data_IF_085743223805
#
_entry.id   IF_085743223805
#
_cell.length_a   1.000
_cell.length_b   1.000
_cell.length_c   1.000
_cell.angle_alpha   90.00
_cell.angle_beta   90.00
_cell.angle_gamma   90.00
#
_symmetry.space_group_name_H-M   'P 1'
#
loop_
_entity.id
_entity.type
_entity.pdbx_description
1 polymer ?
#
# COMPACT_ATOMS: atom_id res chain seq x y z
N UNK A 1 9.64 -9.35 14.92
CA UNK A 1 9.98 -9.97 15.92
C UNK A 1 10.34 -11.55 16.08
N UNK A 2 9.63 -12.50 15.83
CA UNK A 2 10.12 -13.56 15.83
C UNK A 2 11.46 -14.29 14.69
N UNK A 3 11.56 -13.18 14.15
CA UNK A 3 12.61 -13.27 12.64
C UNK A 3 14.09 -12.67 13.57
N UNK A 4 13.52 -11.61 14.45
CA UNK A 4 14.63 -10.95 15.47
C UNK A 4 15.33 -11.56 16.53
N UNK A 5 14.30 -12.31 17.35
CA UNK A 5 14.53 -13.41 18.29
C UNK A 5 15.60 -14.95 18.01
N UNK A 6 15.34 -14.97 16.51
CA UNK A 6 15.75 -16.30 15.78
C UNK A 6 17.29 -15.79 15.08
N UNK A 7 17.83 -14.28 15.05
CA UNK A 7 18.56 -13.39 14.51
C UNK A 7 19.54 -13.93 15.74
N UNK A 8 19.53 -13.21 16.94
CA UNK A 8 19.95 -12.88 18.40
C UNK A 8 20.45 -14.43 18.57
N UNK A 9 19.77 -15.13 18.51
CA UNK A 9 20.28 -16.99 18.88
C UNK A 9 21.12 -17.86 17.98
N UNK A 10 21.16 -17.62 16.59
CA UNK A 10 20.97 -17.82 15.35
C UNK A 10 22.25 -17.76 14.42
N UNK A 11 21.97 -16.46 15.03
CA UNK A 11 22.90 -15.54 13.53
C UNK A 11 21.63 -15.37 12.24
N UNK A 12 22.26 -14.15 11.84
CA UNK A 12 21.34 -13.75 10.38
C UNK A 12 21.10 -15.21 9.58
N UNK A 13 22.13 -16.27 9.53
CA UNK A 13 22.20 -17.35 8.60
C UNK A 13 20.95 -18.24 9.24
N UNK A 14 21.30 -18.30 10.22
CA UNK A 14 20.12 -19.38 11.01
C UNK A 14 18.51 -18.83 10.50
N UNK A 15 18.48 -17.86 11.26
CA UNK A 15 16.84 -16.92 10.66
C UNK A 15 16.96 -17.37 9.04
N UNK A 16 17.67 -17.41 7.72
CA UNK A 16 17.39 -16.93 6.86
C UNK A 16 16.88 -19.40 6.62
N UNK A 17 17.26 -20.03 7.34
CA UNK A 17 17.24 -21.48 7.37
C UNK A 17 16.22 -21.43 7.77
N UNK A 18 15.56 -21.30 9.33
CA UNK A 18 14.55 -21.20 9.86
C UNK A 18 13.62 -20.76 9.14
N UNK A 19 13.57 -19.52 8.42
CA UNK A 19 12.50 -19.30 7.89
C UNK A 19 12.53 -20.06 6.38
N UNK A 20 13.31 -20.55 5.95
CA UNK A 20 13.22 -21.33 4.53
C UNK A 20 12.71 -22.21 4.28
N UNK A 21 12.52 -23.23 5.60
CA UNK A 21 12.13 -24.26 5.92
C UNK A 21 10.39 -24.66 5.54
N UNK A 22 10.01 -24.36 6.49
CA UNK A 22 8.62 -23.97 6.19
C UNK A 22 8.13 -23.50 5.40
N UNK A 23 8.55 -22.51 4.41
CA UNK A 23 8.10 -22.25 3.13
C UNK A 23 8.39 -22.91 1.76
N UNK A 24 9.49 -23.34 2.43
CA UNK A 24 9.84 -25.00 1.33
C UNK A 24 9.06 -26.16 1.54
N UNK A 25 8.27 -26.39 2.47
CA UNK A 25 7.50 -27.51 2.86
C UNK A 25 5.90 -27.29 2.67
N UNK A 26 5.62 -25.77 2.76
CA UNK A 26 4.16 -24.84 2.29
C UNK A 26 4.01 -25.29 0.84
N UNK A 27 5.52 -24.93 -0.04
CA UNK A 27 5.65 -24.94 -1.40
C UNK A 27 5.49 -25.98 -2.38
N UNK A 28 5.73 -27.52 -1.41
CA UNK A 28 5.97 -29.26 -1.76
C UNK A 28 4.13 -29.04 -1.43
N UNK A 29 3.51 -28.68 -0.11
CA UNK A 29 1.99 -29.38 -0.19
C UNK A 29 1.16 -28.59 -0.72
N UNK A 30 1.53 -27.17 -1.20
CA UNK A 30 0.74 -26.75 -2.68
C UNK A 30 0.75 -27.35 -3.49
N UNK A 31 2.64 -27.54 -3.73
CA UNK A 31 2.56 -28.21 -5.46
C UNK A 31 1.69 -29.53 -5.66
N UNK A 32 1.81 -30.44 -4.49
CA UNK A 32 1.02 -31.44 -4.63
C UNK A 32 -0.17 -31.52 -4.64
N UNK A 33 -0.90 -30.75 -3.61
CA UNK A 33 -2.27 -30.21 -3.90
C UNK A 33 -3.03 -29.53 -4.75
N UNK A 34 -2.35 -28.49 -5.71
CA UNK A 34 -2.69 -28.15 -6.98
C UNK A 34 -2.41 -28.93 -7.76
N UNK A 35 -1.28 -29.53 -7.88
CA UNK A 35 -1.66 -30.34 -8.47
C UNK A 35 -2.82 -32.01 -8.47
N UNK A 36 -2.65 -32.60 -7.35
CA UNK A 36 -3.85 -33.08 -7.42
C UNK A 36 -5.36 -32.90 -7.36
N UNK A 37 -5.81 -31.32 -7.62
CA UNK A 37 -6.73 -31.02 -8.00
C UNK A 37 -7.31 -30.65 -9.49
N UNK A 38 -6.19 -30.75 -10.26
CA UNK A 38 -6.47 -30.73 -11.57
C UNK A 38 -6.15 -29.15 -12.12
N UNK A 39 -5.99 -28.55 -11.36
CA UNK A 39 -6.05 -26.82 -11.50
C UNK A 39 -5.24 -26.59 -12.88
N UNK A 40 -4.15 -27.65 -12.86
CA UNK A 40 -3.55 -27.52 -14.48
C UNK A 40 -4.39 -28.53 -15.63
N UNK A 41 -5.54 -27.71 -15.53
CA UNK A 41 -6.24 -28.07 -16.84
C UNK A 41 -5.70 -26.77 -17.49
N UNK A 42 -5.09 -27.39 -18.69
CA UNK A 42 -4.34 -26.60 -19.95
C UNK A 42 -5.37 -25.40 -20.38
N UNK A 43 -4.81 -24.33 -19.73
CA UNK A 43 -5.34 -23.03 -20.45
C UNK A 43 -4.77 -23.08 -22.15
N UNK A 44 -6.93 -23.79 -22.23
CA UNK A 44 -6.25 -23.77 -24.19
C UNK A 44 -6.17 -22.43 -24.57
N UNK A 45 -4.97 -22.53 -25.40
CA UNK A 45 -4.91 -21.72 -26.42
C UNK A 45 -5.50 -20.95 -27.15
N UNK A 46 -6.89 -21.14 -27.15
CA UNK A 46 -7.36 -20.66 -27.63
C UNK A 46 -8.25 -19.39 -26.72
N UNK A 47 -8.07 -18.26 -26.80
CA UNK A 47 -9.13 -17.13 -26.56
C UNK A 47 -9.48 -16.79 -27.95
N UNK A 48 -10.52 -17.72 -28.77
CA UNK A 48 -10.70 -17.03 -30.35
C UNK A 48 -11.52 -15.35 -29.58
N UNK A 49 -10.95 -14.25 -30.31
CA UNK A 49 -11.89 -13.29 -30.33
C UNK A 49 -12.15 -13.06 -28.86
N UNK A 50 -11.63 -13.21 -27.26
CA UNK A 50 -12.32 -11.89 -26.84
C UNK A 50 -12.27 -10.77 -26.97
N UNK A 51 -13.78 -10.20 -26.97
CA UNK A 51 -14.42 -9.11 -27.33
C UNK A 51 -13.73 -8.16 -27.15
N UNK A 52 -12.55 -7.10 -28.10
CA UNK A 52 -11.95 -6.32 -27.72
C UNK A 52 -12.90 -5.42 -26.76
N UNK A 53 -12.27 -5.49 -25.87
CA UNK A 53 -12.92 -4.69 -24.52
C UNK A 53 -13.13 -3.32 -24.68
N UNK A 54 -14.67 -3.00 -24.80
CA UNK A 54 -15.13 -1.52 -25.54
C UNK A 54 -14.23 -0.51 -25.15
N UNK A 55 -14.00 0.00 -25.94
CA UNK A 55 -12.78 1.34 -26.10
C UNK A 55 -13.31 2.37 -24.45
N UNK A 56 -12.11 2.26 -23.80
CA UNK A 56 -12.44 2.69 -22.46
C UNK A 56 -12.94 4.54 -23.46
N UNK A 57 -13.95 5.03 -22.56
CA UNK A 57 -14.59 6.38 -22.78
C UNK A 57 -13.44 7.44 -22.34
N UNK A 58 -13.54 8.24 -22.61
CA UNK A 58 -12.41 9.73 -22.13
C UNK A 58 -12.33 9.68 -20.63
N UNK A 59 -13.90 9.18 -20.36
CA UNK A 59 -14.02 9.81 -18.63
C UNK A 59 -13.84 8.62 -17.95
N UNK A 60 -14.24 7.51 -18.71
CA UNK A 60 -13.95 6.28 -17.66
C UNK A 60 -12.41 6.02 -17.54
N UNK A 61 -11.75 6.40 -18.32
CA UNK A 61 -9.78 6.26 -18.58
C UNK A 61 -9.59 7.49 -17.46
N UNK A 62 -9.78 8.88 -17.74
CA UNK A 62 -9.47 9.81 -16.80
C UNK A 62 -9.84 9.13 -15.64
N UNK A 63 -10.85 8.74 -14.99
CA UNK A 63 -10.85 8.27 -13.75
C UNK A 63 -10.37 7.01 -13.06
N UNK A 64 -10.10 6.09 -13.69
CA UNK A 64 -9.12 4.83 -13.86
C UNK A 64 -7.67 5.36 -13.46
N UNK A 65 -7.21 6.29 -14.34
CA UNK A 65 -5.71 7.00 -14.09
C UNK A 65 -5.59 7.81 -12.70
N UNK A 66 -6.93 8.49 -12.78
CA UNK A 66 -6.96 9.69 -11.55
C UNK A 66 -7.11 8.35 -10.26
N UNK A 67 -7.80 7.51 -10.20
CA UNK A 67 -8.04 6.84 -9.19
C UNK A 67 -6.43 5.84 -8.80
N UNK A 68 -5.65 5.18 -10.08
CA UNK A 68 -4.45 4.45 -10.02
C UNK A 68 -3.30 5.12 -9.60
N UNK A 69 -3.33 7.18 -9.77
CA UNK A 69 -2.73 7.77 -9.49
C UNK A 69 -2.65 8.09 -7.93
N UNK A 70 -3.78 8.31 -7.29
CA UNK A 70 -3.81 8.31 -5.81
C UNK A 70 -3.59 7.05 -5.21
N UNK A 71 -3.69 5.89 -5.96
CA UNK A 71 -3.74 4.55 -4.67
C UNK A 71 -2.17 4.46 -4.70
N UNK A 72 -1.56 4.92 -6.02
CA UNK A 72 -0.05 4.80 -5.77
C UNK A 72 0.51 5.84 -5.06
N UNK A 73 -0.05 6.92 -5.01
CA UNK A 73 0.25 7.94 -4.30
C UNK A 73 0.13 7.47 -2.65
N UNK A 74 -0.72 7.47 -2.44
CA UNK A 74 -1.22 6.60 -0.91
C UNK A 74 0.10 5.24 -0.30
N UNK A 75 0.08 4.36 -1.48
CA UNK A 75 1.05 3.61 -1.27
C UNK A 75 2.25 3.85 -0.98
N UNK A 76 2.94 4.68 -1.79
CA UNK A 76 4.29 5.24 -2.24
C UNK A 76 4.65 6.02 -1.02
N UNK A 77 4.06 7.21 -0.55
CA UNK A 77 4.12 8.49 -0.02
C UNK A 77 4.31 7.38 2.15
N UNK A 78 3.62 6.71 2.21
CA UNK A 78 3.22 6.13 3.40
C UNK A 78 4.35 5.28 3.54
N UNK A 79 4.43 4.40 2.46
CA UNK A 79 5.80 3.29 2.76
C UNK A 79 6.63 3.99 3.04
N UNK A 80 7.31 5.49 2.24
CA UNK A 80 8.39 6.18 2.29
C UNK A 80 8.20 6.73 3.83
N UNK A 81 7.42 7.15 4.35
CA UNK A 81 7.56 7.98 5.83
C UNK A 81 7.76 6.85 6.35
N UNK A 82 7.37 5.62 6.52
CA UNK A 82 6.84 4.31 7.36
C UNK A 82 8.44 3.63 7.90
N UNK A 83 9.27 4.01 6.15
CA UNK A 83 10.53 3.00 6.64
C UNK A 83 11.48 4.24 7.02
N UNK A 84 11.34 5.23 7.14
CA UNK A 84 11.86 6.45 8.10
C UNK A 84 11.91 6.68 9.69
N UNK A 85 10.47 5.82 10.22
CA UNK A 85 10.59 5.78 11.62
C UNK A 85 11.28 5.65 12.53
N UNK A 86 11.95 4.22 12.26
CA UNK A 86 13.04 3.75 13.18
C UNK A 86 13.92 4.95 13.69
N UNK A 87 14.38 5.64 12.22
CA UNK A 87 15.70 6.55 12.35
C UNK A 87 14.98 8.10 12.83
N UNK A 88 13.87 8.40 12.48
CA UNK A 88 12.65 9.56 12.92
C UNK A 88 12.91 9.34 14.58
N UNK A 89 13.14 8.18 15.75
CA UNK A 89 12.36 8.15 16.65
C UNK A 89 13.69 7.89 17.63
N UNK A 90 14.56 7.10 16.59
CA UNK A 90 16.32 7.25 17.76
C UNK A 90 16.77 8.65 17.45
N UNK A 91 16.93 9.23 16.35
CA UNK A 91 17.87 10.81 16.43
C UNK A 91 16.88 11.70 17.33
N UNK A 92 15.56 11.69 17.06
CA UNK A 92 14.70 12.85 17.34
C UNK A 92 14.63 12.59 19.22
N UNK A 93 13.94 11.24 19.96
CA UNK A 93 13.59 11.23 21.15
C UNK A 93 14.93 10.57 21.44
N UNK A 94 16.22 9.99 21.12
CA UNK A 94 17.12 9.85 21.86
C UNK A 94 16.98 8.17 22.53
N UNK A 95 16.12 7.61 21.86
CA UNK A 95 15.47 6.34 22.27
C UNK A 95 16.27 5.04 22.13
N UNK A 96 15.94 3.77 21.98
CA UNK A 96 16.34 2.54 21.62
C UNK A 96 16.00 2.22 20.08
N UNK A 97 16.47 0.88 19.49
CA UNK A 97 16.65 1.06 18.04
C UNK A 97 15.28 0.33 18.50
N UNK A 98 14.80 -0.41 19.86
CA UNK A 98 13.77 -1.60 19.52
C UNK A 98 12.73 -0.79 19.83
N UNK A 99 12.36 0.39 19.82
CA UNK A 99 11.43 1.49 20.07
C UNK A 99 10.92 1.78 18.57
N UNK A 100 11.54 1.75 17.90
CA UNK A 100 11.59 2.47 16.61
C UNK A 100 10.95 0.82 15.64
N UNK A 101 11.51 -0.16 15.83
CA UNK A 101 11.15 -1.57 15.24
C UNK A 101 9.93 -1.80 16.02
N UNK A 102 9.36 -1.47 17.32
CA UNK A 102 8.31 -1.38 17.46
C UNK A 102 7.27 -0.80 16.95
N UNK A 103 7.31 0.41 16.73
CA UNK A 103 6.86 1.35 16.03
C UNK A 103 6.47 0.80 14.41
N UNK A 104 7.68 0.44 13.73
CA UNK A 104 7.47 -0.06 12.29
C UNK A 104 6.62 -1.34 12.38
N UNK A 105 7.00 -2.22 13.54
CA UNK A 105 6.32 -3.15 13.58
C UNK A 105 4.45 -3.26 13.69
N UNK A 106 4.29 -2.13 14.25
CA UNK A 106 2.98 -1.73 14.76
C UNK A 106 2.50 -1.27 13.04
N UNK A 107 2.82 -0.07 12.41
CA UNK A 107 2.55 -0.21 11.23
C UNK A 107 2.21 -1.17 10.50
N UNK A 108 2.90 -2.46 10.14
CA UNK A 108 2.96 -3.02 9.05
C UNK A 108 1.93 -4.44 9.55
N UNK A 109 1.73 -4.21 11.32
CA UNK A 109 0.67 -5.33 12.28
C UNK A 109 -0.81 -4.74 12.21
N UNK A 110 -0.72 -3.14 11.83
CA UNK A 110 -2.25 -2.56 11.36
C UNK A 110 -2.93 -3.21 10.10
N UNK A 111 -2.10 -4.06 9.16
CA UNK A 111 -2.61 -5.15 8.20
C UNK A 111 -3.26 -5.55 8.21
N UNK A 112 -3.18 -6.77 9.38
CA UNK A 112 -3.98 -7.59 9.62
C UNK A 112 -5.22 -7.56 9.51
N UNK A 113 -5.90 -6.54 10.16
CA UNK A 113 -7.40 -6.58 10.47
C UNK A 113 -7.64 -5.03 9.13
N UNK A 114 -6.92 -4.31 8.84
CA UNK A 114 -7.36 -3.30 7.94
C UNK A 114 -7.70 -3.82 6.55
N UNK A 115 -6.73 -5.19 6.17
CA UNK A 115 -7.41 -5.59 4.49
C UNK A 115 -9.17 -6.06 4.77
N UNK A 116 -8.94 -6.75 5.36
CA UNK A 116 -10.35 -7.40 5.30
C UNK A 116 -11.68 -6.22 5.47
N UNK A 117 -11.21 -5.14 6.36
CA UNK A 117 -12.07 -3.89 6.67
C UNK A 117 -12.19 -3.28 5.89
N UNK A 118 -11.01 -3.22 4.62
CA UNK A 118 -11.01 -2.22 3.43
C UNK A 118 -11.88 -3.19 2.48
N UNK A 119 -11.64 -4.10 2.90
CA UNK A 119 -12.36 -5.07 1.16
C UNK A 119 -13.64 -4.55 1.68
N UNK A 120 -14.30 -4.96 3.04
CA UNK A 120 -15.58 -5.24 3.44
C UNK A 120 -16.34 -3.29 3.13
N UNK A 121 -15.68 -2.25 3.74
CA UNK A 121 -15.68 -1.15 3.51
C UNK A 121 -15.80 -0.63 2.03
N UNK A 122 -14.79 -0.98 1.25
CA UNK A 122 -15.08 -0.94 -0.27
C UNK A 122 -16.65 -1.28 -0.71
N UNK A 123 -16.93 -2.25 -0.73
CA UNK A 123 -17.89 -3.34 -1.02
C UNK A 123 -19.12 -2.60 -0.99
N UNK A 124 -19.31 -2.31 0.66
CA UNK A 124 -20.37 -1.54 1.20
C UNK A 124 -20.52 0.33 0.74
N UNK A 125 -19.55 0.86 0.85
CA UNK A 125 -19.31 2.18 0.95
C UNK A 125 -19.20 2.58 -0.89
N UNK A 126 -18.62 2.00 -1.79
CA UNK A 126 -17.82 2.18 -2.67
C UNK A 126 -16.42 2.73 -2.67
N UNK A 127 -15.33 1.66 -3.49
CA UNK A 127 -14.22 1.95 -3.70
C UNK A 127 -13.50 3.41 -4.02
N UNK A 128 -14.46 4.28 -4.81
CA UNK A 128 -13.85 5.91 -4.60
C UNK A 128 -13.93 6.61 -3.29
N UNK A 129 -15.45 6.54 -2.60
CA UNK A 129 -15.51 7.02 -1.24
C UNK A 129 -14.04 6.68 -0.38
N UNK A 130 -14.13 5.86 -0.50
CA UNK A 130 -13.19 5.07 0.82
C UNK A 130 -11.75 5.03 0.42
N UNK A 131 -11.36 5.11 -0.91
CA UNK A 131 -9.71 5.76 -1.13
C UNK A 131 -9.49 7.09 -0.56
N UNK A 132 -10.73 7.86 -1.50
CA UNK A 132 -10.86 9.42 -0.57
C UNK A 132 -10.40 9.19 0.74
N UNK A 133 -11.22 8.67 1.23
CA UNK A 133 -11.29 8.93 2.91
C UNK A 133 -9.90 8.36 3.73
N UNK A 134 -9.55 7.34 3.49
CA UNK A 134 -7.88 6.86 3.83
C UNK A 134 -7.28 7.83 3.04
N UNK A 135 -7.06 8.29 2.29
CA UNK A 135 -5.90 9.24 1.60
C UNK A 135 -6.21 10.15 2.34
N UNK A 136 -7.47 11.14 2.80
CA UNK A 136 -7.89 12.03 3.37
C UNK A 136 -7.12 12.34 4.95
N UNK A 137 -7.25 11.10 5.59
CA UNK A 137 -6.59 10.65 6.64
C UNK A 137 -4.97 10.71 6.71
N UNK A 138 -4.43 10.14 5.50
CA UNK A 138 -3.22 9.52 5.94
C UNK A 138 -2.15 11.09 5.60
N UNK A 139 -2.96 12.24 5.07
CA UNK A 139 -1.93 13.26 5.00
C UNK A 139 -1.91 13.59 6.07
N UNK A 140 -2.89 14.40 7.11
CA UNK A 140 -2.64 14.54 8.61
C UNK A 140 -2.18 13.77 9.10
N UNK A 141 -2.04 12.20 9.34
CA UNK A 141 -1.21 11.10 10.58
C UNK A 141 -0.31 11.61 9.64
N UNK A 142 0.67 11.84 8.83
CA UNK A 142 1.96 11.93 8.57
C UNK A 142 2.25 13.27 9.33
N UNK A 143 1.29 14.50 9.40
CA UNK A 143 1.89 15.55 9.26
C UNK A 143 1.87 15.65 10.77
N UNK A 144 1.09 14.87 11.62
CA UNK A 144 0.96 14.21 13.15
C UNK A 144 2.26 13.61 13.25
N UNK A 145 2.84 12.86 12.64
CA UNK A 145 4.05 12.04 13.27
C UNK A 145 5.15 13.04 12.91
N UNK A 146 5.38 14.38 12.39
CA UNK A 146 6.51 15.26 12.48
C UNK A 146 5.92 15.96 13.75
N UNK A 147 5.10 16.22 14.49
CA UNK A 147 4.92 16.58 15.63
C UNK A 147 4.48 16.31 16.51
N UNK A 148 4.89 14.78 16.41
CA UNK A 148 4.58 13.81 17.78
C UNK A 148 5.38 14.44 18.50
N UNK A 149 5.61 14.17 19.80
CA UNK A 149 6.46 13.34 21.09
C UNK A 149 6.28 12.16 21.64
N UNK A 150 7.28 11.75 22.57
CA UNK A 150 7.29 10.39 22.46
C UNK A 150 6.61 10.25 23.62
N UNK A 151 4.70 9.73 23.26
CA UNK A 151 4.12 9.56 24.53
C UNK A 151 2.84 8.56 23.50
N UNK A 152 1.75 8.17 23.95
CA UNK A 152 0.77 7.06 23.60
C UNK A 152 0.71 7.72 22.13
N UNK A 153 0.50 8.86 21.70
CA UNK A 153 -0.41 9.27 20.38
C UNK A 153 0.34 8.98 19.40
N UNK A 154 1.97 8.90 19.43
CA UNK A 154 2.84 8.34 18.72
C UNK A 154 2.46 6.95 17.67
N UNK A 155 2.08 5.92 18.22
CA UNK A 155 1.46 4.53 18.53
C UNK A 155 0.31 4.80 18.16
N UNK A 156 -0.81 5.82 17.78
CA UNK A 156 -1.91 6.09 17.32
C UNK A 156 -1.39 6.13 15.70
N UNK A 157 -0.84 7.89 15.62
CA UNK A 157 -0.63 7.64 14.57
C UNK A 157 0.13 7.04 13.41
N UNK A 158 0.80 5.91 14.01
CA UNK A 158 1.47 5.24 13.37
C UNK A 158 0.70 3.70 12.90
N UNK A 159 -0.43 3.63 13.93
CA UNK A 159 -1.56 2.26 14.06
C UNK A 159 -2.02 3.16 12.29
N UNK A 160 -2.99 4.53 12.50
CA UNK A 160 -3.22 5.09 11.55
C UNK A 160 -3.24 4.99 10.24
N UNK A 161 -1.57 5.58 9.97
CA UNK A 161 -1.00 4.89 9.11
C UNK A 161 -0.99 3.83 8.63
N UNK A 162 -0.48 3.13 8.95
CA UNK A 162 -0.62 1.47 8.43
C UNK A 162 -1.83 1.15 8.32
N UNK A 163 -3.02 1.40 9.08
CA UNK A 163 -4.49 1.00 8.63
C UNK A 163 -4.69 1.91 7.32
N UNK A 164 -4.28 2.78 6.82
CA UNK A 164 -4.49 3.58 5.91
C UNK A 164 -4.31 2.67 4.48
N UNK A 165 -3.01 2.58 4.69
CA UNK A 165 -2.27 1.88 3.79
C UNK A 165 -2.59 0.70 3.13
N UNK A 166 -3.25 -0.42 4.44
CA UNK A 166 -3.53 -1.33 4.21
C UNK A 166 -4.80 -2.01 3.84
N UNK A 167 -5.78 -0.33 3.96
CA UNK A 167 -7.42 -0.75 3.25
C UNK A 167 -7.02 0.18 1.96
N UNK A 168 -6.33 0.58 1.68
CA UNK A 168 -5.60 1.57 0.46
C UNK A 168 -5.56 0.03 -0.50
N UNK A 169 -4.79 -0.83 -0.11
CA UNK A 169 -4.13 -1.28 -1.04
C UNK A 169 -5.13 -2.64 -1.50
N UNK A 170 -5.62 -3.02 -0.96
CA UNK A 170 -6.97 -4.04 -1.29
C UNK A 170 -7.85 -3.23 -2.20
N UNK A 171 -8.56 -1.99 -1.67
CA UNK A 171 -9.06 -1.25 -2.68
C UNK A 171 -8.87 -0.80 -3.37
N UNK A 172 -7.83 -0.48 -3.93
CA UNK A 172 -7.60 -0.54 -5.39
C UNK A 172 -6.73 -1.13 -6.30
N UNK A 173 -6.46 -2.22 -6.03
CA UNK A 173 -6.25 -3.55 -6.64
C UNK A 173 -7.89 -4.14 -7.42
N UNK A 174 -8.97 -3.79 -6.47
CA UNK A 174 -10.29 -4.57 -6.68
C UNK A 174 -11.11 -3.20 -7.45
N UNK A 175 -10.75 -2.15 -7.21
CA UNK A 175 -11.05 -1.25 -8.40
C UNK A 175 -10.49 -1.26 -9.92
N UNK A 176 -8.96 -1.28 -9.88
CA UNK A 176 -8.60 -1.80 -11.28
C UNK A 176 -8.91 -2.93 -11.92
N UNK A 177 -9.19 -4.05 -10.76
CA UNK A 177 -9.31 -5.02 -11.60
C UNK A 177 -11.17 -5.06 -12.30
N UNK A 178 -12.24 -4.14 -11.64
CA UNK A 178 -13.24 -3.84 -11.99
C UNK A 178 -13.40 -2.82 -13.05
N UNK A 179 -12.79 -2.10 -13.07
CA UNK A 179 -12.83 -1.20 -14.64
C UNK A 179 -11.84 -1.33 -15.79
N UNK A 180 -11.19 -2.54 -15.45
CA UNK A 180 -9.87 -2.77 -16.91
C UNK A 180 -10.30 -3.77 -17.43
N UNK A 181 -10.73 -4.12 -18.83
CA UNK A 181 -10.82 -5.59 -19.64
C UNK A 181 -9.77 -6.24 -19.22
N UNK A 182 -10.44 -7.98 -19.15
CA UNK A 182 -9.12 -9.53 -18.97
C UNK A 182 -8.02 -9.16 -19.64
N UNK A 183 -7.87 -8.50 -20.67
CA UNK A 183 -7.00 -8.57 -21.52
C UNK A 183 -6.17 -7.48 -21.11
N UNK A 184 -6.45 -6.18 -21.06
CA UNK A 184 -5.30 -5.10 -19.85
C UNK A 184 -5.27 -5.00 -18.88
N UNK A 185 -6.05 -6.24 -17.62
CA UNK A 185 -6.08 -6.11 -16.46
C UNK A 185 -4.33 -6.24 -15.65
N UNK A 186 -3.94 -7.50 -16.31
CA UNK A 186 -2.45 -7.67 -16.02
C UNK A 186 -1.41 -6.58 -15.95
N UNK A 187 -1.63 -6.07 -17.68
CA UNK A 187 -0.63 -4.58 -17.17
C UNK A 187 -1.07 -3.61 -16.49
N UNK A 188 -2.16 -3.07 -16.62
CA UNK A 188 -2.79 -2.39 -15.84
C UNK A 188 -2.24 -2.23 -14.35
N UNK A 189 -2.19 -3.83 -13.63
CA UNK A 189 -1.50 -4.08 -12.19
C UNK A 189 -0.42 -4.14 -12.29
N UNK A 190 0.41 -4.41 -12.90
CA UNK A 190 2.07 -4.19 -13.54
C UNK A 190 2.61 -2.91 -13.42
N UNK A 191 1.47 -1.90 -13.68
CA UNK A 191 2.06 -0.46 -13.84
C UNK A 191 1.90 -0.35 -12.63
N UNK A 192 0.50 -0.26 -11.56
CA UNK A 192 0.30 -0.23 -10.39
C UNK A 192 1.09 -0.41 -9.50
N UNK A 193 1.78 -1.89 -9.69
CA UNK A 193 2.81 -2.68 -8.82
C UNK A 193 3.97 -1.63 -9.09
N UNK A 194 4.56 -1.48 -10.34
CA UNK A 194 5.60 -1.02 -10.55
C UNK A 194 5.76 0.56 -9.80
N UNK A 195 5.05 1.55 -9.83
CA UNK A 195 5.08 2.36 -9.13
C UNK A 195 4.18 2.53 -7.87
N UNK A 196 3.34 2.05 -7.05
CA UNK A 196 3.21 1.81 -5.60
C UNK A 196 5.07 1.01 -4.96
N UNK A 197 5.11 0.29 -5.54
CA UNK A 197 6.93 -0.71 -5.07
C UNK A 197 7.81 0.26 -5.32
N UNK A 198 7.80 0.47 -6.66
CA UNK A 198 8.99 0.72 -7.13
C UNK A 198 9.50 2.68 -6.45
N UNK A 199 7.93 3.23 -6.64
CA UNK A 199 8.14 4.74 -6.11
C UNK A 199 9.08 5.19 -5.15
N UNK A 200 8.74 4.21 -3.92
CA UNK A 200 9.43 4.43 -3.05
C UNK A 200 10.91 4.83 -3.51
N UNK A 201 11.76 4.35 -4.64
CA UNK A 201 13.44 3.92 -4.82
C UNK A 201 13.61 5.63 -5.33
N UNK A 202 12.29 6.20 -5.63
CA UNK A 202 12.86 7.84 -5.67
C UNK A 202 12.41 8.61 -4.58
N UNK A 203 11.34 8.28 -4.11
CA UNK A 203 10.86 9.17 -3.26
C UNK A 203 11.75 9.03 -1.68
N UNK A 204 11.96 7.52 -1.68
CA UNK A 204 13.34 7.64 -0.04
C UNK A 204 14.29 8.23 -0.41
N UNK A 205 15.33 8.29 -1.23
CA UNK A 205 16.40 9.11 -1.40
C UNK A 205 16.28 10.86 -1.47
N UNK A 206 14.99 10.72 -2.08
CA UNK A 206 14.81 12.76 -2.19
C UNK A 206 14.12 13.07 -0.75
N UNK A 207 13.59 12.15 0.17
CA UNK A 207 13.22 12.03 1.67
C UNK A 207 14.28 12.70 2.38
N UNK A 208 15.19 11.40 2.40
CA UNK A 208 16.44 11.49 3.22
C UNK A 208 17.29 12.40 2.90
N UNK A 209 17.40 12.90 1.54
CA UNK A 209 18.19 14.49 1.90
C UNK A 209 17.55 15.85 2.43
N UNK A 210 16.30 15.46 2.10
CA UNK A 210 15.28 16.44 2.94
C UNK A 210 15.07 16.57 4.22
N UNK A 211 15.87 15.43 5.16
CA UNK A 211 15.67 14.90 6.33
C UNK A 211 17.21 15.76 6.76
N UNK A 212 17.68 15.75 6.10
CA UNK A 212 19.76 15.66 6.26
C UNK A 212 19.86 17.24 6.14
N UNK A 213 18.87 18.20 5.30
CA UNK A 213 19.14 19.91 5.41
C UNK A 213 17.87 20.18 5.97
N UNK A 214 16.67 19.64 6.19
CA UNK A 214 15.82 20.35 7.03
C UNK A 214 15.16 19.39 8.53
N UNK A 215 15.77 18.49 8.66
CA UNK A 215 15.26 17.68 9.87
C UNK A 215 13.97 16.91 9.29
N UNK A 216 13.55 15.89 10.05
CA UNK A 216 12.52 15.17 10.26
C UNK A 216 11.20 15.97 10.53
N UNK A 217 11.07 16.99 10.77
CA UNK A 217 9.27 17.84 10.86
C UNK A 217 9.01 18.19 9.69
N UNK A 218 10.18 19.42 8.75
CA UNK A 218 9.89 19.67 7.97
C UNK A 218 9.48 18.64 6.81
N UNK A 219 10.57 17.86 6.41
CA UNK A 219 10.52 16.81 5.72
C UNK A 219 9.04 15.88 5.79
N UNK A 220 8.94 15.20 6.81
CA UNK A 220 7.50 14.66 7.00
C UNK A 220 6.07 15.27 7.00
N UNK A 221 6.39 16.98 7.49
CA UNK A 221 5.40 17.93 7.09
C UNK A 221 5.05 17.82 5.41
N UNK A 222 5.85 18.28 4.69
CA UNK A 222 6.10 18.23 3.23
C UNK A 222 5.77 17.15 2.90
N UNK A 223 5.69 15.86 3.09
CA UNK A 223 5.01 14.43 2.78
C UNK A 223 3.46 14.96 3.14
N UNK A 224 2.87 14.84 4.16
CA UNK A 224 1.88 15.19 4.74
C UNK A 224 0.79 16.03 3.35
N UNK A 225 1.65 16.80 3.46
CA UNK A 225 0.70 18.43 2.50
C UNK A 225 1.19 18.21 1.09
N UNK A 226 2.09 17.07 0.16
CA UNK A 226 2.03 16.62 -0.63
C UNK A 226 1.09 15.34 -0.16
N UNK A 227 0.92 14.08 0.12
CA UNK A 227 -0.50 13.68 0.55
C UNK A 227 -1.76 14.39 0.17
N UNK A 228 -2.04 15.45 0.63
CA UNK A 228 -3.51 16.28 1.11
C UNK A 228 -3.18 16.64 -0.32
N UNK A 229 -2.34 17.40 -1.17
CA UNK A 229 -2.43 17.89 -2.03
C UNK A 229 -3.10 17.21 -2.90
N UNK A 230 -1.99 15.80 -3.24
CA UNK A 230 -2.89 15.03 -4.53
C UNK A 230 -4.45 14.21 -3.83
N UNK A 231 -4.44 14.14 -2.42
CA UNK A 231 -6.12 13.96 -2.40
C UNK A 231 -7.05 14.72 -2.65
N UNK A 232 -7.09 16.35 -2.76
CA UNK A 232 -7.57 16.75 -2.88
C UNK A 232 -7.68 17.13 -4.65
N UNK A 233 -6.50 17.42 -5.29
CA UNK A 233 -6.62 17.36 -6.55
C UNK A 233 -7.21 16.02 -7.44
N UNK A 234 -7.50 14.58 -7.00
CA UNK A 234 -7.90 13.65 -7.43
C UNK A 234 -9.18 13.91 -6.97
N UNK A 235 -9.32 14.16 -5.74
CA UNK A 235 -11.09 13.91 -5.40
C UNK A 235 -12.29 15.04 -6.54
N UNK A 236 -11.30 16.34 -6.63
CA UNK A 236 -11.97 16.65 -7.78
C UNK A 236 -12.74 16.50 -9.19
N UNK A 237 -11.42 15.53 -9.83
CA UNK A 237 -11.40 14.68 -10.79
C UNK A 237 -12.35 13.32 -10.76
N UNK A 238 -12.19 12.92 -9.51
CA UNK A 238 -13.27 11.40 -9.12
C UNK A 238 -15.04 11.91 -8.83
N UNK A 239 -15.23 13.08 -8.15
CA UNK A 239 -16.57 13.42 -7.99
C UNK A 239 -17.01 14.04 -9.47
N UNK A 240 -16.24 15.09 -10.02
CA UNK A 240 -16.31 15.00 -11.59
C UNK A 240 -16.98 14.26 -12.65
N UNK A 241 -16.70 13.15 -12.15
CA UNK A 241 -16.80 12.00 -13.00
C UNK A 241 -18.01 10.79 -12.83
N UNK A 242 -19.24 11.74 -12.19
CA UNK A 242 -20.45 11.06 -11.70
C UNK A 242 -21.24 11.00 -13.43
N UNK A 243 -20.76 9.96 -14.16
CA UNK A 243 -21.58 9.65 -15.08
C UNK A 243 -22.92 8.80 -13.98
N UNK A 244 -23.62 9.02 -14.71
CA UNK A 244 -25.15 8.15 -14.24
C UNK A 244 -25.28 6.60 -14.28
N UNK A 245 -26.61 5.90 -13.64
CA UNK A 245 -26.50 4.30 -13.87
C UNK A 245 -25.86 3.90 -14.53
N UNK A 246 -25.45 2.68 -14.73
CA UNK A 246 -25.29 2.12 -16.04
C UNK A 246 -26.63 1.97 -17.17
N UNK A 247 -26.71 1.98 -18.30
CA UNK A 247 -28.17 0.98 -18.84
C UNK A 247 -27.78 -0.42 -18.59
N UNK A 248 -29.38 -0.59 -18.04
CA UNK A 248 -29.45 -1.89 -17.89
C UNK A 248 -29.63 -3.14 -19.18
#
# INVERSE_FOLDING_TARGET
LIAVGIAIALGWRGSFIALAIPTIILGIVLYFFLGRWGFTRKVNKETPNAPAGTPYTPTRLRRLITFTVLGVALQALIFSTVSFIPLFVVDTFLVSEAVGAGLLSLAHFAGLFAGPVGGFLSDRFGKVPVLLVVSLIAGPAIFLLSQASLNWSIWLVVLAMGTCQYIGMPVSEAYIISHTSERNRSTILGIYYFASRGGPGIIMPALGYLIDRFGFRTSFTAVGAVMLAVTLVCSVFLWGSRDGPLPE
#
